data_IF_281268852529
#
_entry.id   IF_281268852529
#
_cell.length_a   1.000
_cell.length_b   1.000
_cell.length_c   1.000
_cell.angle_alpha   90.00
_cell.angle_beta   90.00
_cell.angle_gamma   90.00
#
_symmetry.space_group_name_H-M   'P 1'
#
loop_
_entity.id
_entity.type
_entity.pdbx_description
1 polymer ?
#
# COMPACT_ATOMS: atom_id res chain seq x y z
N UNK A 1 -16.09 19.44 26.86
CA UNK A 1 -15.96 18.89 25.51
C UNK A 1 -15.30 17.66 25.49
N UNK A 2 -15.92 16.51 25.20
CA UNK A 2 -15.41 14.96 25.22
C UNK A 2 -15.14 15.49 23.77
N UNK A 3 -13.43 15.79 23.29
CA UNK A 3 -12.33 15.19 22.14
C UNK A 3 -12.44 13.78 22.22
N UNK A 4 -13.60 13.75 20.57
CA UNK A 4 -13.61 12.28 20.09
C UNK A 4 -12.01 11.65 20.34
N UNK A 5 -12.02 10.62 20.70
CA UNK A 5 -10.24 10.02 20.48
C UNK A 5 -9.86 9.89 19.06
N UNK A 6 -8.58 10.46 19.23
CA UNK A 6 -8.06 10.47 17.94
C UNK A 6 -7.55 9.05 16.86
N UNK A 7 -8.56 9.39 15.66
CA UNK A 7 -7.93 7.96 15.21
C UNK A 7 -6.41 7.82 14.51
N UNK A 8 -6.17 6.48 15.00
CA UNK A 8 -4.75 6.42 14.53
C UNK A 8 -4.43 5.63 13.20
N UNK A 9 -3.17 6.49 12.31
CA UNK A 9 -2.79 6.00 11.10
C UNK A 9 -1.37 5.59 11.45
N UNK A 10 -1.07 4.70 10.68
CA UNK A 10 -0.23 4.22 10.48
C UNK A 10 0.59 3.97 8.57
N UNK A 11 1.66 4.95 8.54
CA UNK A 11 1.80 5.27 7.34
C UNK A 11 3.29 4.97 6.91
N UNK A 12 3.69 3.22 6.13
CA UNK A 12 4.89 3.26 6.10
C UNK A 12 5.96 4.09 4.68
N UNK A 13 6.94 4.31 4.81
CA UNK A 13 7.67 4.87 3.52
C UNK A 13 7.02 6.32 3.53
N UNK A 14 6.69 7.00 5.17
CA UNK A 14 5.49 8.42 5.18
C UNK A 14 6.67 8.98 5.20
N UNK A 15 8.09 9.07 4.91
CA UNK A 15 8.61 10.58 5.42
C UNK A 15 8.88 11.03 3.60
N UNK A 16 8.56 10.94 2.46
CA UNK A 16 8.27 11.74 1.25
C UNK A 16 7.34 10.72 0.54
N UNK A 17 7.54 11.60 -0.45
CA UNK A 17 6.48 11.35 -1.91
C UNK A 17 4.80 10.72 -1.46
N UNK A 18 4.80 10.09 -2.07
CA UNK A 18 3.27 9.18 -1.73
C UNK A 18 2.76 9.73 -0.06
N UNK A 19 3.54 8.36 0.53
CA UNK A 19 3.49 8.39 2.30
C UNK A 19 3.25 9.70 2.55
N UNK A 20 4.37 10.34 2.46
CA UNK A 20 4.61 12.32 3.04
C UNK A 20 2.89 13.08 2.69
N UNK A 21 2.83 12.67 1.40
CA UNK A 21 0.81 13.34 0.96
C UNK A 21 0.22 12.69 1.31
N UNK A 22 -0.23 11.32 1.68
CA UNK A 22 -1.30 10.69 2.52
C UNK A 22 -0.97 11.34 3.84
N UNK A 23 -0.24 11.73 4.31
CA UNK A 23 -0.17 12.01 6.16
C UNK A 23 0.11 13.73 6.16
N UNK A 24 0.31 14.32 5.14
CA UNK A 24 -0.22 15.41 5.05
C UNK A 24 -1.41 15.58 4.94
N UNK A 25 -2.06 15.11 3.93
CA UNK A 25 -3.85 15.19 4.13
C UNK A 25 -4.44 14.63 5.16
N UNK A 26 -4.23 13.68 5.96
CA UNK A 26 -4.46 13.03 7.14
C UNK A 26 -4.06 14.16 8.38
N UNK A 27 -3.43 15.07 8.21
CA UNK A 27 -2.97 16.00 9.61
C UNK A 27 -3.84 17.55 8.79
N UNK A 28 -3.79 17.51 7.45
CA UNK A 28 -4.95 18.67 7.14
C UNK A 28 -6.24 18.80 7.30
N UNK A 29 -6.93 17.32 7.54
CA UNK A 29 -8.06 17.08 7.69
C UNK A 29 -8.28 16.82 8.99
N UNK A 30 -7.43 16.83 10.02
CA UNK A 30 -7.74 16.78 11.57
C UNK A 30 -8.21 14.83 12.27
N UNK A 31 -7.97 15.29 13.57
CA UNK A 31 -8.79 13.97 13.94
C UNK A 31 -7.79 13.10 13.69
N UNK A 32 -6.86 12.79 13.59
CA UNK A 32 -5.92 11.72 13.43
C UNK A 32 -4.42 12.15 13.72
N UNK A 33 -4.39 10.67 14.41
CA UNK A 33 -2.65 10.69 15.43
C UNK A 33 -2.24 10.05 14.06
N UNK A 34 -1.10 10.57 13.84
CA UNK A 34 -0.01 9.86 12.44
C UNK A 34 1.42 9.43 13.06
N UNK A 35 1.57 7.91 12.51
CA UNK A 35 2.57 7.69 12.91
C UNK A 35 3.58 6.98 11.38
N UNK A 36 4.56 7.92 11.10
CA UNK A 36 5.19 7.27 9.82
C UNK A 36 6.27 6.64 10.28
N UNK A 37 6.56 5.47 9.76
CA UNK A 37 7.53 4.35 9.67
C UNK A 37 8.45 4.26 8.60
N UNK A 38 9.92 4.76 9.31
CA UNK A 38 10.45 4.53 7.36
C UNK A 38 12.05 4.29 7.88
N UNK A 39 13.16 4.33 7.32
CA UNK A 39 14.47 3.66 7.82
C UNK A 39 15.34 5.23 7.59
N UNK A 40 14.75 6.11 6.87
CA UNK A 40 14.85 7.38 6.73
C UNK A 40 14.89 8.73 7.86
N UNK A 41 15.61 8.58 8.98
CA UNK A 41 15.80 9.29 10.40
C UNK A 41 15.82 10.76 10.22
N UNK A 42 16.62 11.65 9.17
CA UNK A 42 16.35 12.67 9.27
C UNK A 42 15.40 13.49 8.64
N UNK A 43 14.95 12.79 7.35
CA UNK A 43 13.69 13.10 6.61
C UNK A 43 12.36 13.05 7.14
N UNK A 44 12.54 11.50 7.99
CA UNK A 44 11.49 11.22 9.08
C UNK A 44 11.21 12.04 10.25
N UNK A 45 11.77 12.67 10.65
CA UNK A 45 11.81 13.51 12.18
C UNK A 45 11.40 14.44 11.98
N UNK A 46 11.83 15.52 10.67
CA UNK A 46 11.42 16.43 9.88
C UNK A 46 10.10 16.67 8.84
N UNK A 47 9.46 15.17 8.53
CA UNK A 47 8.35 15.18 7.94
C UNK A 47 7.54 14.99 9.03
N UNK A 48 7.76 14.36 10.47
CA UNK A 48 6.94 14.21 11.90
C UNK A 48 6.52 16.15 12.65
N UNK A 49 7.91 16.64 12.34
CA UNK A 49 8.01 17.92 13.23
C UNK A 49 7.00 19.05 12.21
N UNK A 50 6.64 18.59 10.47
CA UNK A 50 6.37 19.60 9.72
C UNK A 50 4.74 19.25 10.12
N UNK A 51 4.30 18.39 10.38
CA UNK A 51 3.01 18.07 10.76
C UNK A 51 2.05 17.70 12.25
N UNK A 52 0.71 18.25 12.61
CA UNK A 52 0.25 18.18 13.75
C UNK A 52 0.24 17.11 14.37
N UNK A 53 0.12 16.01 14.91
CA UNK A 53 0.02 15.00 15.55
C UNK A 53 0.62 13.70 15.16
N UNK A 54 1.89 14.23 14.80
CA UNK A 54 2.49 12.94 14.00
C UNK A 54 3.88 12.90 14.81
N UNK A 55 4.04 11.51 14.64
CA UNK A 55 5.23 10.63 15.15
C UNK A 55 5.71 9.71 14.15
N UNK A 56 7.50 10.20 14.51
CA UNK A 56 8.17 8.95 13.44
C UNK A 56 8.95 8.10 14.43
N UNK A 57 8.74 6.87 13.48
CA UNK A 57 9.19 5.76 13.90
C UNK A 57 10.17 5.30 13.12
N UNK A 58 11.62 4.84 13.23
CA UNK A 58 12.55 4.72 12.89
C UNK A 58 12.52 2.78 12.80
N UNK A 59 12.22 2.35 11.73
CA UNK A 59 12.23 0.69 11.67
C UNK A 59 12.59 0.27 10.25
N UNK A 60 13.46 -0.72 9.96
CA UNK A 60 13.91 -1.59 8.81
C UNK A 60 12.47 -2.78 8.39
N UNK A 61 11.86 -2.22 7.76
CA UNK A 61 10.89 -3.26 7.44
C UNK A 61 10.90 -4.62 6.76
N UNK A 62 11.82 -5.17 7.02
CA UNK A 62 12.31 -6.06 6.29
C UNK A 62 12.81 -6.85 7.53
N UNK A 63 12.80 -6.08 9.06
CA UNK A 63 13.01 -6.75 10.15
C UNK A 63 11.68 -6.86 10.78
N UNK A 64 11.45 -7.82 11.18
CA UNK A 64 9.88 -8.27 11.75
C UNK A 64 9.21 -7.89 13.18
N UNK A 65 11.18 -7.62 13.99
CA UNK A 65 10.86 -7.41 15.60
C UNK A 65 10.87 -5.58 15.26
N UNK A 66 11.64 -4.97 14.81
CA UNK A 66 11.36 -3.45 13.89
C UNK A 66 9.66 -3.19 13.73
N UNK A 67 9.34 -3.78 12.56
CA UNK A 67 8.07 -3.78 12.61
C UNK A 67 7.04 -4.10 13.46
N UNK A 68 6.82 -4.69 14.15
CA UNK A 68 6.35 -5.34 15.25
C UNK A 68 6.56 -3.87 16.32
N UNK A 69 7.48 -3.57 16.94
CA UNK A 69 7.91 -2.98 17.76
C UNK A 69 7.62 -1.29 17.56
N UNK A 70 7.43 -0.81 16.34
CA UNK A 70 6.67 0.45 15.65
C UNK A 70 5.43 0.55 15.99
N UNK A 71 4.56 -0.76 15.43
CA UNK A 71 3.38 -0.48 15.49
C UNK A 71 3.00 -0.64 16.62
N UNK A 72 3.58 -1.25 17.94
CA UNK A 72 2.72 -1.25 19.23
C UNK A 72 2.84 -0.42 19.46
N UNK A 73 4.44 1.01 19.40
CA UNK A 73 4.30 2.05 19.94
C UNK A 73 3.41 3.04 19.22
N UNK A 74 2.94 3.04 18.13
CA UNK A 74 1.94 3.53 17.15
C UNK A 74 0.82 3.36 18.04
N UNK A 75 0.11 2.01 18.42
CA UNK A 75 -0.85 1.68 18.80
C UNK A 75 -0.77 2.39 20.43
N UNK A 76 0.41 2.00 20.86
CA UNK A 76 0.28 2.84 23.11
C UNK A 76 -0.07 4.25 22.74
N UNK A 77 0.13 4.95 21.71
CA UNK A 77 0.53 6.37 21.89
C UNK A 77 -0.99 6.78 20.85
N UNK A 78 -1.56 5.81 20.43
CA UNK A 78 -3.24 6.32 20.11
C UNK A 78 -4.17 5.55 21.11
N UNK A 79 -3.76 5.35 22.30
CA UNK A 79 -4.49 4.91 23.64
C UNK A 79 -5.11 3.43 23.29
N UNK A 80 -4.24 2.77 22.72
CA UNK A 80 -4.69 1.28 22.17
C UNK A 80 -5.78 1.17 21.16
N UNK A 81 -5.23 2.01 19.98
CA UNK A 81 -6.20 1.85 18.94
C UNK A 81 -5.41 2.13 17.73
N UNK A 82 -5.48 1.21 16.40
CA UNK A 82 -5.50 1.71 14.89
C UNK A 82 -6.57 1.34 14.14
N UNK A 83 -6.72 2.56 13.40
CA UNK A 83 -8.03 2.58 12.79
C UNK A 83 -7.48 2.54 11.18
N UNK A 84 -5.97 3.24 10.90
CA UNK A 84 -5.55 2.76 9.31
C UNK A 84 -4.37 2.54 9.33
N UNK A 85 -3.80 1.54 8.26
CA UNK A 85 -2.52 1.51 7.93
C UNK A 85 -2.40 1.60 6.37
N UNK A 86 -1.71 2.74 6.10
CA UNK A 86 -1.01 2.97 4.81
C UNK A 86 0.17 1.94 4.41
N UNK A 87 0.29 0.63 3.82
CA UNK A 87 1.29 -0.17 3.63
C UNK A 87 1.93 0.07 2.17
N UNK A 88 2.51 1.52 2.28
CA UNK A 88 3.21 2.78 1.53
C UNK A 88 4.65 2.26 0.98
N UNK A 89 5.19 1.70 1.45
CA UNK A 89 7.15 1.73 1.42
C UNK A 89 7.23 0.54 0.32
N UNK A 90 8.61 1.30 -0.55
CA UNK A 90 8.43 0.70 -1.65
C UNK A 90 10.31 1.03 -2.70
N UNK A 91 10.54 0.27 -3.54
CA UNK A 91 11.60 0.84 -3.85
C UNK A 91 11.32 -0.01 -5.46
N UNK A 92 11.69 0.62 -6.46
CA UNK A 92 12.04 0.16 -7.40
C UNK A 92 13.29 -0.62 -8.13
N UNK A 93 13.88 -1.43 -8.81
CA UNK A 93 15.12 -1.99 -8.93
C UNK A 93 15.83 -0.93 -9.56
N UNK A 94 17.37 -1.31 -8.96
CA UNK A 94 18.44 0.13 -9.25
C UNK A 94 19.19 -1.02 -10.39
N UNK A 95 19.23 -2.06 -10.82
CA UNK A 95 20.13 -3.14 -11.36
C UNK A 95 19.04 -3.70 -12.90
N UNK A 96 19.46 -3.81 -13.78
CA UNK A 96 19.29 -4.77 -14.85
C UNK A 96 19.28 -5.79 -15.01
N UNK A 97 17.99 -6.69 -15.29
CA UNK A 97 18.24 -8.37 -15.11
C UNK A 97 19.00 -8.54 -16.91
N UNK A 98 18.84 -7.58 -17.89
CA UNK A 98 19.06 -7.75 -19.07
C UNK A 98 20.60 -7.09 -19.39
N UNK A 99 21.05 -6.95 -18.33
CA UNK A 99 22.51 -7.10 -18.43
C UNK A 99 23.76 -8.44 -18.75
N UNK A 100 23.90 -7.47 -20.07
CA UNK A 100 25.33 -8.46 -20.46
C UNK A 100 26.74 -8.78 -18.84
N UNK A 101 26.91 -9.65 -19.14
CA UNK A 101 28.07 -9.85 -18.75
C UNK A 101 29.30 -10.96 -19.55
N UNK A 102 30.36 -10.36 -19.66
CA UNK A 102 31.56 -10.85 -20.40
C UNK A 102 32.18 -11.75 -19.63
N UNK A 103 31.80 -13.03 -18.74
CA UNK A 103 32.36 -13.95 -18.23
C UNK A 103 31.88 -14.92 -18.37
N UNK A 104 32.90 -16.32 -17.81
CA UNK A 104 32.86 -17.91 -18.51
C UNK A 104 32.26 -18.03 -16.97
N UNK A 105 32.26 -17.52 -16.20
CA UNK A 105 32.10 -17.91 -14.65
C UNK A 105 30.24 -17.99 -14.62
N UNK A 106 29.66 -17.36 -15.41
CA UNK A 106 28.33 -16.97 -14.79
C UNK A 106 27.81 -15.75 -14.74
N UNK A 107 26.84 -14.99 -14.90
CA UNK A 107 26.40 -13.82 -14.36
C UNK A 107 26.00 -13.73 -12.74
N UNK A 108 26.70 -12.35 -12.07
CA UNK A 108 26.27 -12.33 -10.80
C UNK A 108 24.61 -12.61 -10.33
N UNK A 109 24.51 -13.05 -9.42
CA UNK A 109 22.94 -12.82 -9.00
C UNK A 109 22.19 -11.41 -9.18
N UNK A 110 20.86 -11.98 -9.54
CA UNK A 110 19.87 -11.07 -9.43
C UNK A 110 19.76 -10.33 -8.41
N UNK A 111 19.30 -8.68 -8.44
CA UNK A 111 19.31 -7.69 -7.19
C UNK A 111 17.78 -7.92 -6.96
N UNK A 112 17.73 -8.59 -5.75
CA UNK A 112 16.21 -9.00 -5.30
C UNK A 112 15.50 -8.31 -4.46
N UNK A 113 16.26 -6.69 -4.03
CA UNK A 113 15.99 -6.01 -3.44
C UNK A 113 14.09 -5.62 -3.63
N UNK A 114 13.66 -5.31 -4.90
CA UNK A 114 12.53 -4.93 -5.21
C UNK A 114 11.34 -5.75 -4.73
N UNK A 115 11.61 -7.24 -4.62
CA UNK A 115 11.09 -8.43 -4.18
C UNK A 115 10.53 -8.10 -2.69
N UNK A 116 12.06 -8.12 -1.83
CA UNK A 116 11.87 -8.03 -0.21
C UNK A 116 11.39 -6.70 0.26
N UNK A 117 11.81 -5.52 -0.56
CA UNK A 117 11.02 -4.40 0.20
C UNK A 117 9.76 -4.34 -0.43
N UNK A 118 9.67 -4.44 -1.37
CA UNK A 118 7.89 -4.27 -1.97
C UNK A 118 6.73 -5.34 -1.30
N UNK A 119 7.87 -6.82 -1.69
CA UNK A 119 6.10 -7.69 -1.50
C UNK A 119 6.47 -8.07 0.25
N UNK A 120 8.22 -8.80 0.58
CA UNK A 120 7.77 -9.14 1.81
C UNK A 120 7.57 -7.56 2.65
N UNK A 121 7.97 -7.01 2.91
CA UNK A 121 7.64 -5.80 3.59
C UNK A 121 6.48 -5.18 3.37
N UNK A 122 5.35 -5.58 2.63
CA UNK A 122 4.11 -5.23 2.57
C UNK A 122 3.70 -6.36 3.47
N UNK A 123 3.78 -7.73 3.16
CA UNK A 123 3.38 -9.01 4.21
C UNK A 123 3.07 -8.54 5.38
N UNK A 124 4.66 -8.27 6.08
CA UNK A 124 4.95 -7.97 7.15
C UNK A 124 4.20 -6.93 8.15
N UNK A 125 3.75 -5.68 7.14
CA UNK A 125 3.25 -5.05 7.40
C UNK A 125 1.57 -5.14 7.47
N UNK A 126 0.98 -5.96 6.80
CA UNK A 126 -0.37 -6.09 6.55
C UNK A 126 -0.54 -7.49 8.26
N UNK A 127 0.27 -8.23 8.31
CA UNK A 127 0.34 -9.01 9.07
C UNK A 127 0.33 -8.65 10.24
N UNK A 128 1.10 -7.84 10.12
CA UNK A 128 1.08 -6.94 12.03
C UNK A 128 -0.08 -6.09 12.15
N UNK A 129 -0.52 -5.41 11.05
CA UNK A 129 -1.60 -4.52 10.78
C UNK A 129 -2.60 -4.91 11.45
N UNK A 130 -2.70 -6.55 10.91
CA UNK A 130 -4.43 -7.32 11.51
C UNK A 130 -4.30 -7.37 12.66
N UNK A 131 -3.69 -7.48 13.05
CA UNK A 131 -2.99 -7.95 14.69
C UNK A 131 -3.55 -6.92 15.78
N UNK A 132 -2.80 -5.23 15.31
CA UNK A 132 -3.33 -4.36 16.34
C UNK A 132 -4.80 -3.87 16.11
N UNK A 133 -5.25 -3.58 14.66
CA UNK A 133 -6.84 -3.44 14.11
C UNK A 133 -7.69 -4.74 14.83
N UNK A 134 -7.06 -5.56 14.83
CA UNK A 134 -7.93 -6.65 15.94
C UNK A 134 -8.27 -6.48 17.39
N UNK A 135 -6.97 -5.63 17.98
CA UNK A 135 -7.14 -5.21 19.10
C UNK A 135 -7.34 -4.14 19.56
N UNK A 136 -8.08 -3.12 18.01
CA UNK A 136 -8.97 -1.81 18.77
C UNK A 136 -10.01 -1.72 18.63
N UNK A 137 -10.89 -1.18 19.57
CA UNK A 137 -12.42 -1.53 19.85
C UNK A 137 -12.91 -0.85 18.64
N UNK A 138 -12.75 -0.47 17.23
CA UNK A 138 -13.15 -0.32 15.86
C UNK A 138 -12.23 -1.12 14.73
N UNK A 139 -13.23 -1.42 14.01
CA UNK A 139 -12.34 -2.16 12.82
C UNK A 139 -11.83 -1.14 12.04
N UNK A 140 -10.86 -1.46 11.22
CA UNK A 140 -9.91 -0.58 10.97
C UNK A 140 -9.81 -0.81 8.78
N UNK A 141 -9.34 -0.01 8.39
CA UNK A 141 -8.87 0.24 6.92
C UNK A 141 -7.31 -0.30 6.91
N UNK A 142 -7.05 -1.21 5.40
CA UNK A 142 -5.32 -1.06 5.62
C UNK A 142 -5.96 -0.85 3.76
N UNK A 143 -4.47 0.05 3.39
CA UNK A 143 -4.48 0.32 2.14
C UNK A 143 -3.31 -0.08 1.77
N UNK A 144 -3.27 -0.80 0.74
CA UNK A 144 -1.63 -1.58 0.26
C UNK A 144 -1.43 -0.34 -1.01
N UNK A 145 -0.14 0.25 -1.01
CA UNK A 145 0.25 0.63 -1.95
C UNK A 145 1.14 -0.29 -3.35
N UNK A 146 0.38 -0.58 -4.21
CA UNK A 146 0.35 -1.62 -5.63
C UNK A 146 1.33 -0.62 -6.46
N UNK A 147 0.60 -0.96 -7.94
CA UNK A 147 0.88 -0.53 -9.04
C UNK A 147 0.03 -0.38 -10.34
N UNK A 148 -0.04 0.37 -11.28
CA UNK A 148 -0.31 0.00 -12.12
C UNK A 148 0.79 -1.19 -12.83
N UNK A 149 1.86 -1.28 -12.48
CA UNK A 149 2.25 -2.57 -12.96
C UNK A 149 2.14 -4.09 -12.01
N UNK A 150 0.78 -3.74 -11.00
CA UNK A 150 0.21 -5.04 -10.81
C UNK A 150 -0.49 -5.98 -11.86
N UNK A 151 -0.82 -5.00 -12.83
CA UNK A 151 -1.57 -5.62 -13.80
C UNK A 151 -1.00 -5.72 -15.18
N UNK A 152 -0.17 -4.51 -15.30
CA UNK A 152 0.92 -4.59 -16.80
C UNK A 152 1.98 -4.67 -16.42
N UNK A 153 2.95 -5.06 -17.33
CA UNK A 153 4.88 -5.74 -17.43
C UNK A 153 5.37 -3.89 -17.46
N UNK A 154 6.04 -3.47 -16.11
CA UNK A 154 6.83 -2.20 -16.47
C UNK A 154 8.25 -3.17 -17.07
N UNK A 155 8.14 -3.12 -18.55
CA UNK A 155 9.14 -3.82 -19.04
C UNK A 155 10.88 -3.45 -18.50
N UNK A 156 11.24 -2.26 -18.46
CA UNK A 156 12.43 -2.03 -17.93
C UNK A 156 13.03 -2.68 -16.32
N UNK A 157 11.90 -2.64 -15.87
CA UNK A 157 11.93 -3.00 -14.57
C UNK A 157 11.11 -4.58 -13.98
N UNK A 158 11.29 -5.81 -14.52
CA UNK A 158 10.49 -6.83 -14.49
C UNK A 158 10.98 -7.50 -12.86
N UNK A 159 11.38 -7.16 -12.16
CA UNK A 159 11.72 -7.53 -10.61
C UNK A 159 10.34 -6.58 -9.87
N UNK A 160 10.92 -5.46 -9.99
CA UNK A 160 9.94 -4.84 -9.71
C UNK A 160 8.31 -4.96 -9.83
N UNK A 161 7.91 -5.13 -11.79
CA UNK A 161 7.22 -5.86 -11.52
C UNK A 161 6.53 -7.40 -11.04
N UNK A 162 7.36 -8.31 -11.21
CA UNK A 162 6.88 -9.61 -10.39
C UNK A 162 6.21 -8.96 -8.83
N UNK A 163 7.12 -8.23 -8.09
CA UNK A 163 6.84 -7.73 -6.81
C UNK A 163 5.35 -7.33 -6.55
N UNK A 164 5.02 -6.55 -7.53
CA UNK A 164 3.90 -6.02 -7.97
C UNK A 164 2.33 -6.55 -8.14
N UNK A 165 2.80 -7.73 -8.96
CA UNK A 165 1.65 -8.66 -9.41
C UNK A 165 1.72 -9.47 -7.94
N UNK A 166 2.65 -10.00 -7.42
CA UNK A 166 2.42 -10.84 -5.79
C UNK A 166 1.86 -10.14 -4.84
N UNK A 167 1.71 -8.61 -4.95
CA UNK A 167 1.20 -7.99 -3.74
C UNK A 167 -0.16 -7.67 -4.20
N UNK A 168 -0.80 -7.88 -5.69
CA UNK A 168 -1.89 -8.12 -6.05
C UNK A 168 -2.84 -9.20 -5.64
N UNK A 169 -1.83 -9.86 -5.86
CA UNK A 169 -2.26 -11.62 -5.58
C UNK A 169 -2.42 -11.67 -4.12
N UNK A 170 -1.46 -11.06 -3.13
CA UNK A 170 -2.04 -11.19 -2.16
C UNK A 170 -2.70 -10.38 -1.11
N UNK A 171 -3.00 -9.32 -1.72
CA UNK A 171 -3.92 -7.98 -1.40
C UNK A 171 -5.24 -9.20 -1.75
N UNK A 172 -5.71 -9.41 -2.68
CA UNK A 172 -6.68 -10.21 -2.81
C UNK A 172 -7.10 -11.48 -1.97
N UNK A 173 -5.76 -12.13 -1.91
CA UNK A 173 -6.33 -13.13 -0.89
C UNK A 173 -6.67 -12.84 0.46
N UNK A 174 -5.73 -12.08 1.21
CA UNK A 174 -6.27 -11.42 2.75
C UNK A 174 -7.48 -10.60 2.58
N UNK A 175 -7.96 -10.08 2.06
CA UNK A 175 -9.14 -9.22 1.75
C UNK A 175 -10.58 -10.24 1.49
N UNK A 176 -10.51 -11.36 1.30
CA UNK A 176 -11.74 -12.20 1.64
C UNK A 176 -11.82 -12.59 2.62
N UNK A 177 -10.71 -13.22 3.31
CA UNK A 177 -10.78 -13.44 4.85
C UNK A 177 -10.87 -12.43 6.11
N UNK A 178 -10.14 -11.23 5.87
CA UNK A 178 -10.22 -10.06 6.45
C UNK A 178 -11.61 -9.34 6.90
N UNK A 179 -12.47 -9.24 5.36
CA UNK A 179 -13.65 -9.31 5.49
C UNK A 179 -14.89 -9.50 6.42
N UNK A 180 -14.19 -11.15 6.87
CA UNK A 180 -15.07 -11.51 7.66
C UNK A 180 -14.70 -11.13 9.38
N UNK A 181 -13.59 -10.40 9.38
CA UNK A 181 -13.68 -9.77 10.53
C UNK A 181 -13.39 -8.36 10.44
N UNK A 182 -14.28 -7.57 9.76
CA UNK A 182 -14.70 -6.41 9.18
C UNK A 182 -13.56 -5.27 8.97
N UNK A 183 -12.41 -6.15 8.18
CA UNK A 183 -11.39 -5.53 8.08
C UNK A 183 -11.30 -4.95 6.35
N UNK A 184 -11.27 -3.51 6.62
CA UNK A 184 -11.30 -3.30 5.09
C UNK A 184 -9.57 -3.65 4.56
N UNK A 185 -9.50 -4.41 3.16
CA UNK A 185 -8.05 -4.46 2.52
C UNK A 185 -8.32 -3.99 1.21
N UNK A 186 -7.59 -2.97 0.53
CA UNK A 186 -7.83 -2.45 -0.53
C UNK A 186 -6.59 -1.83 -1.50
N UNK A 187 -6.39 -2.06 -2.57
CA UNK A 187 -5.01 -1.20 -3.17
C UNK A 187 -5.08 -0.26 -4.04
N UNK A 188 -4.50 0.90 -3.33
CA UNK A 188 -3.96 1.77 -4.56
C UNK A 188 -3.32 1.11 -5.72
N UNK A 189 -3.58 1.44 -7.14
CA UNK A 189 -2.12 0.98 -8.10
C UNK A 189 -1.95 2.26 -8.94
N UNK A 190 -0.95 2.82 -8.83
CA UNK A 190 -0.43 4.35 -9.14
C UNK A 190 0.16 4.29 -10.63
N UNK A 191 -0.39 5.16 -11.39
CA UNK A 191 0.41 4.90 -12.57
C UNK A 191 1.59 5.84 -12.18
N UNK A 192 2.24 6.67 -13.02
CA UNK A 192 3.42 7.68 -12.64
C UNK A 192 3.06 8.57 -11.82
N UNK A 193 3.65 8.63 -10.71
CA UNK A 193 3.41 9.99 -10.07
C UNK A 193 5.10 10.06 -9.46
N UNK A 194 5.04 11.40 -9.75
CA UNK A 194 6.48 12.40 -9.46
C UNK A 194 6.76 12.08 -8.12
N UNK A 195 7.81 11.39 -8.04
CA UNK A 195 8.03 10.88 -6.17
C UNK A 195 9.66 10.66 -6.34
N UNK A 196 10.37 10.34 -5.48
CA UNK A 196 11.84 10.41 -5.27
C UNK A 196 12.27 8.80 -5.62
N UNK A 197 11.36 7.98 -6.21
CA UNK A 197 11.92 6.71 -6.00
C UNK A 197 12.80 6.21 -7.14
N UNK A 198 12.68 7.23 -8.29
CA UNK A 198 13.81 7.30 -9.22
C UNK A 198 14.33 8.96 -9.26
N UNK A 199 15.46 8.72 -9.62
CA UNK A 199 16.36 10.02 -10.39
C UNK A 199 14.85 10.94 -11.00
N UNK A 200 15.16 12.57 -10.66
CA UNK A 200 14.07 13.26 -11.86
C UNK A 200 14.65 13.28 -13.42
N UNK A 201 15.61 13.13 -13.57
CA UNK A 201 15.83 12.96 -15.41
C UNK A 201 15.28 11.33 -15.56
N UNK A 202 14.64 10.53 -15.14
CA UNK A 202 14.08 9.44 -15.34
C UNK A 202 12.96 9.44 -15.49
N UNK A 203 12.15 10.40 -14.85
CA UNK A 203 10.73 11.06 -15.57
C UNK A 203 10.98 11.78 -16.92
N UNK A 204 12.06 12.54 -17.50
CA UNK A 204 11.75 13.37 -18.55
C UNK A 204 11.42 12.53 -19.78
N UNK A 205 11.52 11.49 -19.75
CA UNK A 205 11.43 10.91 -20.92
C UNK A 205 10.29 10.75 -21.07
N UNK A 206 8.56 11.11 -20.06
CA UNK A 206 7.45 10.88 -19.97
C UNK A 206 6.69 11.88 -20.65
N UNK A 207 5.33 11.92 -21.13
CA UNK A 207 4.59 12.88 -21.29
C UNK A 207 4.04 13.42 -19.93
N UNK A 208 3.67 14.47 -19.57
CA UNK A 208 3.06 15.12 -18.97
C UNK A 208 1.69 14.79 -18.29
N UNK A 209 1.14 14.72 -19.51
CA UNK A 209 -0.25 14.22 -19.03
C UNK A 209 -0.55 12.82 -18.13
N UNK A 210 0.46 12.05 -18.75
CA UNK A 210 0.83 10.66 -17.78
C UNK A 210 0.81 11.12 -16.30
N UNK A 211 1.06 11.72 -15.86
CA UNK A 211 1.44 12.03 -14.38
C UNK A 211 0.38 12.09 -13.30
N UNK A 212 0.08 11.41 -12.46
CA UNK A 212 -1.08 11.75 -10.97
C UNK A 212 -0.69 12.26 -10.41
N UNK A 213 -1.52 13.79 -10.11
CA UNK A 213 -1.08 14.47 -8.47
C UNK A 213 -0.81 13.60 -7.48
N UNK A 214 -0.04 14.24 -6.79
CA UNK A 214 0.17 13.55 -5.46
C UNK A 214 -1.51 14.07 -4.36
N UNK A 215 -2.09 14.60 -5.00
CA UNK A 215 -3.43 15.17 -4.46
C UNK A 215 -4.42 14.35 -4.57
N UNK A 216 -4.26 13.88 -5.77
CA UNK A 216 -5.51 13.09 -5.99
C UNK A 216 -4.96 11.33 -5.71
N UNK A 217 -3.95 11.13 -5.30
CA UNK A 217 -3.30 9.70 -4.47
C UNK A 217 -3.76 9.90 -3.32
N UNK A 218 -3.55 11.18 -2.21
CA UNK A 218 -3.60 10.83 -1.58
C UNK A 218 -5.85 11.03 -0.97
N UNK A 219 -5.58 11.71 -1.66
CA UNK A 219 -7.60 11.87 -1.72
C UNK A 219 -7.91 10.10 -2.09
N UNK A 220 -7.68 9.73 -2.78
CA UNK A 220 -7.84 8.24 -2.83
C UNK A 220 -7.48 7.28 -1.65
N UNK A 221 -6.54 7.46 -0.94
CA UNK A 221 -6.12 6.79 -0.07
C UNK A 221 -6.64 7.38 0.94
N UNK A 222 -7.31 8.05 1.72
CA UNK A 222 -8.45 8.92 2.53
C UNK A 222 -9.87 8.34 1.93
N UNK A 223 -10.32 8.64 1.10
CA UNK A 223 -11.56 7.78 0.45
C UNK A 223 -11.61 6.27 0.93
N UNK A 224 -10.53 5.87 0.53
CA UNK A 224 -10.29 3.93 0.38
C UNK A 224 -10.26 3.91 1.98
N UNK A 225 -9.38 4.75 3.00
CA UNK A 225 -9.19 4.75 4.65
C UNK A 225 -11.04 4.41 5.12
N UNK A 226 -11.12 5.74 4.68
CA UNK A 226 -12.95 5.91 5.34
C UNK A 226 -13.79 5.18 5.00
N UNK A 227 -13.66 4.65 3.80
CA UNK A 227 -15.11 3.33 3.15
C UNK A 227 -15.76 4.58 2.23
N UNK A 228 -15.16 5.93 1.96
CA UNK A 228 -16.28 6.74 0.96
C UNK A 228 -16.69 5.47 -0.39
N UNK A 229 -17.95 5.94 -1.32
CA UNK A 229 -18.04 5.84 -1.90
C UNK A 229 -17.00 5.72 -3.12
N UNK A 230 -16.67 5.08 -4.14
CA UNK A 230 -15.88 5.45 -5.22
C UNK A 230 -16.72 5.29 -6.38
N UNK A 231 -16.14 6.54 -7.95
CA UNK A 231 -16.47 6.26 -8.72
C UNK A 231 -15.63 6.97 -9.33
N UNK A 232 -15.39 5.86 -10.48
CA UNK A 232 -14.44 5.57 -11.63
C UNK A 232 -14.62 6.76 -12.96
N UNK A 233 -13.99 7.03 -13.82
CA UNK A 233 -13.89 7.59 -14.97
C UNK A 233 -14.57 7.54 -15.74
N UNK A 234 -14.99 5.88 -16.12
CA UNK A 234 -16.17 4.87 -16.94
C UNK A 234 -17.88 4.99 -16.09
N UNK A 235 -17.76 5.25 -14.85
CA UNK A 235 -18.71 5.33 -14.41
C UNK A 235 -19.32 4.24 -13.20
N UNK A 236 -18.17 3.40 -13.27
CA UNK A 236 -18.48 2.02 -12.38
C UNK A 236 -18.33 2.99 -11.05
N UNK A 237 -19.00 2.57 -9.78
CA UNK A 237 -19.18 2.48 -8.85
C UNK A 237 -18.70 1.42 -7.91
N UNK A 238 -17.60 1.91 -6.86
CA UNK A 238 -17.74 0.79 -5.45
C UNK A 238 -18.46 1.36 -4.26
N UNK A 239 -19.20 1.53 -3.78
CA UNK A 239 -19.78 1.30 -2.09
C UNK A 239 -19.12 1.10 -1.60
N UNK A 240 -19.14 1.68 -0.23
CA UNK A 240 -18.42 1.40 0.99
C UNK A 240 -18.28 0.25 1.59
N UNK A 241 -20.03 -0.55 1.61
CA UNK A 241 -19.79 -2.02 1.95
C UNK A 241 -19.16 -3.22 0.50
N UNK A 242 -18.70 -2.56 -0.05
CA UNK A 242 -17.84 -3.48 -1.57
C UNK A 242 -16.35 -3.20 -1.20
N UNK A 243 -15.94 -1.96 -0.35
CA UNK A 243 -14.70 -1.83 -0.15
C UNK A 243 -13.83 -3.15 0.28
N UNK A 244 -13.60 -3.84 -0.02
CA UNK A 244 -12.79 -5.15 0.24
C UNK A 244 -12.57 -5.87 -1.21
N UNK A 245 -11.23 -5.85 -1.21
CA UNK A 245 -10.38 -6.12 -2.39
C UNK A 245 -9.90 -5.74 -3.44
N UNK A 246 -10.74 -4.61 -3.50
CA UNK A 246 -10.83 -3.35 -4.62
C UNK A 246 -9.07 -3.03 -4.72
N UNK A 247 -9.11 -2.99 -6.06
CA UNK A 247 -8.18 -2.34 -6.79
C UNK A 247 -8.06 -1.01 -7.68
N UNK A 248 -7.54 0.01 -7.13
CA UNK A 248 -8.07 1.61 -7.68
C UNK A 248 -6.59 2.28 -8.51
N UNK A 249 -6.86 1.88 -10.13
CA UNK A 249 -5.84 2.51 -10.61
C UNK A 249 -6.12 4.16 -10.67
N UNK A 250 -4.65 4.77 -10.36
CA UNK A 250 -4.49 6.76 -10.48
C UNK A 250 -4.19 6.30 -11.65
N UNK A 251 -4.69 7.05 -12.87
CA UNK A 251 -3.40 7.48 -14.37
C UNK A 251 -3.81 8.63 -14.52
N UNK A 252 -2.74 9.71 -15.21
CA UNK A 252 -3.22 11.13 -14.86
C UNK A 252 -4.17 11.74 -14.02
N UNK A 253 -5.07 12.18 -14.60
CA UNK A 253 -6.21 12.89 -13.07
C UNK A 253 -7.07 11.99 -13.49
N UNK A 254 -7.45 10.89 -13.70
CA UNK A 254 -8.40 9.83 -13.79
C UNK A 254 -8.17 8.66 -12.67
N UNK A 255 -9.13 7.83 -12.10
CA UNK A 255 -9.05 6.65 -11.39
C UNK A 255 -10.31 5.71 -12.17
N UNK A 256 -9.39 4.24 -11.91
CA UNK A 256 -10.36 3.14 -12.50
C UNK A 256 -10.39 1.74 -11.58
N UNK A 257 -11.94 1.53 -11.29
CA UNK A 257 -11.69 0.39 -10.52
C UNK A 257 -11.57 -0.93 -11.50
N UNK A 258 -10.16 -1.75 -11.22
CA UNK A 258 -9.67 -2.86 -12.18
C UNK A 258 -10.59 -3.86 -11.37
N UNK A 259 -11.32 -4.68 -12.33
CA UNK A 259 -11.89 -6.05 -11.91
C UNK A 259 -11.28 -6.68 -11.67
N UNK A 260 -11.35 -8.23 -11.13
CA UNK A 260 -10.87 -8.96 -10.82
C UNK A 260 -10.34 -10.33 -12.53
N UNK A 261 -9.64 -10.89 -12.04
CA UNK A 261 -9.25 -11.29 -13.56
C UNK A 261 -10.52 -12.12 -13.97
N UNK A 262 -10.43 -12.35 -15.36
CA UNK A 262 -12.11 -13.31 -15.89
C UNK A 262 -11.38 -14.71 -15.58
N UNK A 263 -12.26 -15.87 -15.32
CA UNK A 263 -12.50 -16.94 -15.21
C UNK A 263 -12.32 -17.69 -17.09
N UNK A 264 -11.81 -17.97 -17.05
CA UNK A 264 -11.38 -19.16 -18.65
C UNK A 264 -12.71 -20.10 -18.72
N UNK A 265 -13.34 -20.76 -17.31
CA UNK A 265 -14.69 -21.24 -17.35
C UNK A 265 -15.66 -21.03 -16.10
N UNK A 266 -16.29 -22.44 -16.05
CA UNK A 266 -17.01 -22.61 -15.00
C UNK A 266 -16.70 -23.32 -13.97
N UNK A 267 -15.71 -24.33 -13.98
CA UNK A 267 -14.62 -24.90 -13.32
C UNK A 267 -13.81 -24.21 -12.69
N UNK A 268 -13.16 -23.77 -13.33
CA UNK A 268 -11.88 -22.99 -12.49
C UNK A 268 -12.85 -21.81 -11.77
N UNK A 269 -13.28 -20.96 -12.38
CA UNK A 269 -14.83 -20.45 -11.18
C UNK A 269 -15.05 -21.20 -9.87
N UNK A 270 -15.79 -22.31 -10.05
CA UNK A 270 -15.69 -22.97 -9.13
C UNK A 270 -14.70 -23.27 -7.99
N UNK A 271 -13.44 -24.03 -8.63
CA UNK A 271 -12.35 -24.38 -8.16
C UNK A 271 -11.59 -22.95 -7.33
N UNK A 272 -11.99 -21.87 -7.70
CA UNK A 272 -11.38 -20.53 -6.82
C UNK A 272 -12.54 -20.28 -5.74
N UNK A 273 -13.69 -20.49 -5.97
CA UNK A 273 -14.45 -19.74 -5.19
C UNK A 273 -14.73 -20.64 -4.23
N UNK A 274 -14.21 -22.19 -3.79
CA UNK A 274 -13.76 -23.31 -2.98
C UNK A 274 -13.20 -22.87 -1.71
N UNK A 275 -12.34 -22.02 -2.37
CA UNK A 275 -11.01 -21.27 -1.77
C UNK A 275 -11.28 -20.38 -0.57
N UNK A 276 -12.53 -19.78 -1.32
CA UNK A 276 -12.99 -18.83 0.01
C UNK A 276 -13.25 -18.91 1.17
N UNK A 277 -12.88 -17.99 2.15
CA UNK A 277 -12.96 -18.48 3.80
C UNK A 277 -14.69 -18.82 4.08
N UNK A 278 -15.50 -18.00 3.59
CA UNK A 278 -17.22 -18.53 3.99
C UNK A 278 -17.49 -20.08 3.71
N UNK A 279 -16.58 -20.92 2.64
CA UNK A 279 -16.87 -22.23 2.12
C UNK A 279 -15.76 -23.05 2.63
N UNK A 280 -15.04 -22.92 3.15
CA UNK A 280 -14.14 -23.74 3.67
C UNK A 280 -14.95 -24.32 4.90
N UNK A 281 -14.69 -25.65 5.14
CA UNK A 281 -15.46 -26.58 6.15
C UNK A 281 -14.49 -26.76 7.28
N UNK A 282 -13.31 -26.50 7.05
CA UNK A 282 -11.82 -26.82 8.39
C UNK A 282 -11.29 -25.78 8.10
N UNK A 283 -11.17 -24.65 9.15
CA UNK A 283 -10.02 -23.61 9.29
C UNK A 283 -10.30 -23.40 10.56
#
# INVERSE_FOLDING_TARGET
MTVEPDRVAVITGGSRGMGLAVAQALAAKGGWKINLIDIKDEEGRQAADSLSNTIYHRANLLDYEEVTTAFKKAFTAGNNRLDFVFANAGVIENTSIFGKHETIDGPPPPDLTALEVNLKSCINTVHVARHYINLSPAKGSIVINASCSSFWPTYWAPIYTASKFGIMGFMRSVADYYKHEGIRVNALCPGAVRTPIVPDKAWEAMPEDVFTPLELIADIVLKLAEGKELVDANGTRAAPDELFGKAVVANGKNIYIQPEPQYCDDVLARTIESTKMGNQTAV
#
